data_IF_995494713586
#
_entry.id   IF_995494713586
#
_cell.length_a   1.000
_cell.length_b   1.000
_cell.length_c   1.000
_cell.angle_alpha   90.00
_cell.angle_beta   90.00
_cell.angle_gamma   90.00
#
_symmetry.space_group_name_H-M   'P 1'
#
loop_
_entity.id
_entity.type
_entity.pdbx_description
1 polymer ?
#
# COMPACT_ATOMS: atom_id res chain seq x y z
N UNK A 1 22.80 -4.80 -43.69
CA UNK A 1 22.49 -3.81 -42.24
C UNK A 1 21.29 -4.67 -41.76
N UNK A 2 21.40 -5.30 -40.74
CA UNK A 2 20.08 -6.38 -40.36
C UNK A 2 19.01 -4.98 -39.56
N UNK A 3 17.87 -4.51 -39.86
CA UNK A 3 16.64 -3.75 -39.10
C UNK A 3 16.85 -4.83 -37.82
N UNK A 4 16.99 -4.21 -36.51
CA UNK A 4 15.85 -4.87 -35.77
C UNK A 4 14.66 -4.41 -35.53
N UNK A 5 14.03 -5.53 -35.66
CA UNK A 5 12.35 -5.05 -35.09
C UNK A 5 12.42 -5.81 -33.65
N UNK A 6 11.97 -4.54 -33.40
CA UNK A 6 11.48 -4.10 -31.89
C UNK A 6 10.04 -4.28 -31.35
N UNK A 7 9.17 -5.41 -30.77
CA UNK A 7 7.87 -5.46 -30.25
C UNK A 7 7.96 -4.61 -28.68
N UNK A 8 7.14 -3.56 -28.55
CA UNK A 8 6.69 -3.28 -27.92
C UNK A 8 5.17 -3.51 -27.07
N UNK A 9 5.01 -3.81 -26.06
CA UNK A 9 3.55 -4.19 -25.50
C UNK A 9 3.71 -3.41 -23.92
N UNK A 10 2.72 -2.11 -24.25
CA UNK A 10 2.32 -1.52 -22.70
C UNK A 10 1.40 -2.05 -22.68
N UNK A 11 0.90 -2.48 -21.03
CA UNK A 11 0.05 -2.87 -20.23
C UNK A 11 -0.09 -1.58 -19.69
N UNK A 12 -0.99 -0.54 -20.00
CA UNK A 12 -1.39 0.46 -19.12
C UNK A 12 -2.65 0.92 -18.67
N UNK A 13 -3.17 0.98 -17.52
CA UNK A 13 -4.95 1.77 -17.29
C UNK A 13 -4.69 2.94 -18.03
N UNK A 14 -5.86 3.50 -18.45
CA UNK A 14 -6.67 4.56 -19.63
C UNK A 14 -5.82 6.24 -18.32
N UNK A 15 -5.59 6.34 -17.56
CA UNK A 15 -5.55 7.78 -16.89
C UNK A 15 -3.73 7.44 -16.86
N UNK A 16 -3.07 6.38 -16.73
CA UNK A 16 -1.52 6.47 -17.13
C UNK A 16 -1.26 6.47 -18.72
N UNK A 17 -2.17 5.81 -19.47
CA UNK A 17 -2.35 6.89 -20.89
C UNK A 17 -2.28 7.80 -21.34
N UNK A 18 -3.24 8.13 -21.22
CA UNK A 18 -3.18 10.03 -20.98
C UNK A 18 -2.12 10.73 -20.37
N UNK A 19 -1.77 10.28 -18.75
CA UNK A 19 -0.24 11.19 -18.56
C UNK A 19 0.79 10.39 -19.53
N UNK A 20 0.85 9.46 -20.04
CA UNK A 20 2.14 9.04 -21.03
C UNK A 20 2.09 9.86 -22.28
N UNK A 21 0.95 9.86 -22.73
CA UNK A 21 0.67 11.10 -23.71
C UNK A 21 1.11 12.60 -23.34
N UNK A 22 1.04 13.53 -22.16
CA UNK A 22 1.34 14.13 -21.95
C UNK A 22 2.42 14.56 -21.82
N UNK A 23 3.78 13.15 -21.71
CA UNK A 23 5.03 13.39 -21.42
C UNK A 23 5.94 13.19 -22.22
N UNK A 24 5.36 12.25 -23.57
CA UNK A 24 6.66 12.37 -24.24
C UNK A 24 6.44 12.90 -25.59
N UNK A 25 7.09 12.86 -26.36
CA UNK A 25 6.63 13.76 -28.10
C UNK A 25 5.98 12.99 -28.77
N UNK A 26 5.29 13.69 -29.77
CA UNK A 26 4.19 12.90 -30.60
C UNK A 26 4.79 12.10 -31.53
N UNK A 27 6.21 12.16 -31.99
CA UNK A 27 7.00 11.05 -32.58
C UNK A 27 7.22 9.83 -31.84
N UNK A 28 6.92 9.75 -30.15
CA UNK A 28 7.39 8.37 -30.00
C UNK A 28 5.84 8.07 -29.72
N UNK A 29 4.78 8.71 -29.06
CA UNK A 29 3.11 8.36 -29.06
C UNK A 29 3.02 8.03 -30.28
N UNK A 30 3.22 8.38 -31.59
CA UNK A 30 2.93 7.62 -33.17
C UNK A 30 3.47 6.27 -33.29
N UNK A 31 4.41 6.11 -32.62
CA UNK A 31 5.11 4.66 -32.39
C UNK A 31 4.38 3.51 -31.85
N UNK A 32 4.47 3.98 -30.71
CA UNK A 32 3.87 3.42 -29.36
C UNK A 32 2.22 3.03 -29.55
N UNK A 33 1.69 4.04 -30.31
CA UNK A 33 -0.02 4.28 -30.21
C UNK A 33 -0.23 3.14 -31.36
N UNK A 34 0.64 2.79 -32.34
CA UNK A 34 -0.26 2.06 -33.54
C UNK A 34 -1.13 1.13 -33.90
N UNK A 35 -1.00 0.49 -32.04
CA UNK A 35 -2.16 -0.55 -31.62
C UNK A 35 -2.73 -0.23 -30.60
N UNK A 36 -3.89 0.36 -30.32
CA UNK A 36 -4.36 0.64 -29.45
C UNK A 36 -5.71 -0.22 -29.13
N UNK A 37 -5.43 -1.40 -27.73
CA UNK A 37 -6.50 -2.02 -27.32
C UNK A 37 -7.10 -1.57 -26.29
N UNK A 38 -7.99 -1.50 -26.18
CA UNK A 38 -8.94 -0.69 -24.79
C UNK A 38 -9.59 -1.95 -24.65
N UNK A 39 -9.51 -2.69 -23.44
CA UNK A 39 -9.38 -3.79 -22.90
C UNK A 39 -11.17 -3.20 -22.21
N UNK A 40 -12.31 -3.62 -23.07
CA UNK A 40 -13.38 -3.30 -21.87
C UNK A 40 -14.06 -4.31 -20.83
N UNK A 41 -14.82 -3.73 -19.69
CA UNK A 41 -15.01 -4.73 -18.86
C UNK A 41 -16.05 -6.06 -18.89
N UNK A 42 -15.60 -6.70 -18.60
CA UNK A 42 -15.80 -8.05 -19.08
C UNK A 42 -17.38 -8.17 -18.08
N UNK A 43 -18.15 -9.26 -18.94
CA UNK A 43 -19.61 -9.42 -18.81
C UNK A 43 -19.76 -11.26 -17.45
N UNK A 44 -20.90 -10.61 -16.65
CA UNK A 44 -20.78 -12.42 -16.03
C UNK A 44 -20.26 -13.44 -16.77
N UNK A 45 -20.90 -13.43 -17.94
CA UNK A 45 -21.14 -14.70 -18.68
C UNK A 45 -19.04 -14.49 -19.12
N UNK A 46 -18.57 -13.71 -19.64
CA UNK A 46 -17.11 -13.79 -19.61
C UNK A 46 -16.31 -14.04 -18.28
N UNK A 47 -16.79 -13.63 -17.46
CA UNK A 47 -16.06 -14.14 -15.96
C UNK A 47 -16.63 -15.38 -15.83
N UNK A 48 -17.34 -16.09 -15.38
CA UNK A 48 -17.74 -17.11 -15.84
C UNK A 48 -17.27 -18.67 -16.66
N UNK A 49 -16.80 -17.92 -18.08
CA UNK A 49 -15.92 -18.46 -18.99
C UNK A 49 -14.54 -18.57 -18.32
N UNK A 50 -13.87 -17.59 -17.94
CA UNK A 50 -12.80 -17.52 -17.45
C UNK A 50 -12.84 -18.41 -16.15
N UNK A 51 -13.16 -18.84 -14.99
CA UNK A 51 -13.49 -19.36 -14.08
C UNK A 51 -13.43 -21.24 -14.75
N UNK A 52 -14.41 -21.23 -15.67
CA UNK A 52 -14.33 -22.60 -16.79
C UNK A 52 -12.98 -23.00 -16.75
N UNK A 53 -12.62 -22.20 -17.82
CA UNK A 53 -11.21 -22.53 -18.17
C UNK A 53 -9.64 -22.83 -16.70
N UNK A 54 -10.07 -22.16 -16.34
CA UNK A 54 -9.17 -22.00 -14.74
C UNK A 54 -9.40 -23.56 -13.95
N UNK A 55 -10.97 -23.83 -14.25
CA UNK A 55 -11.39 -25.25 -13.64
C UNK A 55 -11.22 -26.39 -14.12
N UNK A 56 -10.93 -26.26 -15.43
CA UNK A 56 -10.98 -27.65 -16.77
C UNK A 56 -8.92 -27.85 -16.39
N UNK A 57 -8.17 -26.94 -15.95
CA UNK A 57 -6.71 -27.31 -15.83
C UNK A 57 -6.63 -28.43 -14.66
N UNK A 58 -7.45 -28.53 -13.08
CA UNK A 58 -7.85 -29.21 -12.35
C UNK A 58 -9.00 -30.71 -11.87
N UNK A 59 -9.61 -30.32 -13.39
CA UNK A 59 -10.70 -31.62 -13.98
C UNK A 59 -11.95 -31.88 -13.22
N UNK A 60 -12.23 -30.73 -12.21
CA UNK A 60 -13.60 -30.10 -11.33
C UNK A 60 -14.29 -29.53 -12.09
N UNK A 61 -15.94 -29.66 -12.30
CA UNK A 61 -16.67 -28.53 -12.87
C UNK A 61 -17.35 -27.92 -11.63
N UNK A 62 -17.55 -26.43 -11.97
CA UNK A 62 -17.26 -25.27 -11.65
C UNK A 62 -19.02 -25.58 -10.89
N UNK A 63 -19.75 -26.16 -10.64
CA UNK A 63 -21.43 -26.84 -10.31
C UNK A 63 -20.71 -27.50 -9.00
N UNK A 64 -19.44 -28.07 -9.31
CA UNK A 64 -19.52 -29.13 -8.16
C UNK A 64 -18.62 -28.39 -6.81
N UNK A 65 -18.01 -27.09 -7.12
CA UNK A 65 -17.56 -26.43 -5.91
C UNK A 65 -17.61 -25.49 -5.84
N UNK A 66 -18.58 -24.73 -6.66
CA UNK A 66 -19.46 -23.33 -5.76
C UNK A 66 -20.62 -23.62 -6.16
N UNK A 67 -21.66 -23.25 -4.98
CA UNK A 67 -23.40 -23.17 -5.06
C UNK A 67 -23.52 -22.39 -5.90
N UNK A 68 -24.99 -22.15 -6.53
CA UNK A 68 -25.22 -20.76 -7.42
C UNK A 68 -25.84 -20.30 -6.33
N UNK A 69 -25.82 -19.57 -5.18
CA UNK A 69 -25.47 -18.28 -4.61
C UNK A 69 -24.17 -17.98 -4.56
N UNK A 70 -23.08 -18.83 -4.37
CA UNK A 70 -21.80 -18.81 -4.38
C UNK A 70 -21.32 -17.44 -5.71
N UNK A 71 -21.68 -18.60 -6.68
CA UNK A 71 -21.28 -17.85 -8.08
C UNK A 71 -22.12 -16.94 -8.46
N UNK A 72 -23.77 -16.50 -7.64
CA UNK A 72 -23.94 -15.21 -8.13
C UNK A 72 -23.31 -13.81 -7.65
N UNK A 73 -22.88 -13.68 -5.96
CA UNK A 73 -21.75 -13.27 -5.76
C UNK A 73 -20.61 -13.04 -6.04
N UNK A 74 -19.88 -13.99 -6.46
CA UNK A 74 -18.69 -14.00 -7.19
C UNK A 74 -18.64 -13.31 -8.66
N UNK A 75 -19.50 -13.35 -9.59
CA UNK A 75 -20.39 -13.01 -10.96
C UNK A 75 -20.70 -11.00 -10.40
N UNK A 76 -21.20 -11.11 -9.48
CA UNK A 76 -21.35 -9.51 -9.08
C UNK A 76 -20.42 -8.31 -8.74
N UNK A 77 -19.26 -9.06 -8.48
CA UNK A 77 -17.89 -8.34 -7.90
C UNK A 77 -17.00 -8.03 -9.19
N UNK A 78 -17.29 -6.31 -9.00
CA UNK A 78 -15.92 -5.73 -10.11
C UNK A 78 -14.93 -5.24 -9.60
N UNK A 79 -14.04 -5.00 -9.90
CA UNK A 79 -13.26 -5.60 -11.34
C UNK A 79 -13.17 -6.77 -11.16
N UNK A 80 -12.77 -7.68 -12.51
CA UNK A 80 -12.44 -9.03 -12.61
C UNK A 80 -11.89 -9.63 -11.30
N UNK A 81 -10.81 -8.61 -11.05
CA UNK A 81 -9.82 -9.44 -9.52
C UNK A 81 -10.60 -9.51 -8.96
N UNK A 82 -11.86 -8.60 -8.27
CA UNK A 82 -12.23 -8.79 -6.90
C UNK A 82 -13.47 -10.00 -7.55
N UNK A 83 -13.79 -10.18 -8.37
CA UNK A 83 -14.27 -11.44 -8.26
C UNK A 83 -13.65 -12.61 -8.50
N UNK A 84 -12.44 -12.80 -8.73
CA UNK A 84 -11.29 -14.07 -8.59
C UNK A 84 -11.00 -14.08 -7.43
N UNK A 85 -10.72 -12.86 -6.48
CA UNK A 85 -10.58 -13.20 -5.21
C UNK A 85 -11.61 -13.66 -4.56
N UNK A 86 -13.03 -13.05 -4.31
CA UNK A 86 -14.02 -13.75 -4.13
C UNK A 86 -13.79 -15.09 -4.59
N UNK A 87 -13.96 -15.49 -5.67
CA UNK A 87 -13.97 -17.39 -5.84
C UNK A 87 -13.27 -18.13 -5.52
N UNK A 88 -12.14 -17.17 -4.95
CA UNK A 88 -10.88 -17.99 -3.97
C UNK A 88 -10.92 -18.18 -2.78
N UNK A 89 -11.69 -16.68 -2.15
CA UNK A 89 -12.05 -16.82 -0.59
C UNK A 89 -13.27 -18.15 -0.80
N UNK A 90 -14.11 -18.59 -1.45
CA UNK A 90 -15.26 -19.04 -1.69
C UNK A 90 -14.84 -20.71 -1.91
N UNK A 91 -13.90 -20.58 -2.59
CA UNK A 91 -12.75 -22.09 -2.79
C UNK A 91 -11.87 -22.72 -1.19
N UNK A 92 -11.38 -21.54 -1.07
CA UNK A 92 -11.01 -21.42 0.68
C UNK A 92 -12.61 -22.36 1.34
N UNK A 93 -13.17 -21.59 1.69
CA UNK A 93 -14.23 -21.60 2.48
C UNK A 93 -14.85 -23.50 2.11
N UNK A 94 -14.75 -23.78 1.05
CA UNK A 94 -14.94 -25.61 0.78
C UNK A 94 -14.57 -26.18 1.01
N UNK A 95 -13.43 -25.73 0.52
CA UNK A 95 -12.21 -27.04 0.31
C UNK A 95 -11.18 -26.96 2.08
N UNK A 96 -10.93 -25.66 2.61
CA UNK A 96 -9.81 -25.43 3.37
C UNK A 96 -10.86 -24.98 5.18
N UNK A 97 -11.74 -25.12 4.48
CA UNK A 97 -13.06 -24.37 6.32
C UNK A 97 -12.72 -23.26 6.74
N UNK A 98 -11.98 -22.22 5.66
CA UNK A 98 -11.75 -20.73 6.12
C UNK A 98 -12.84 -19.62 5.83
N UNK A 99 -13.46 -19.23 7.22
CA UNK A 99 -14.69 -18.26 6.89
C UNK A 99 -14.41 -17.15 6.56
N UNK A 100 -15.32 -16.78 5.44
CA UNK A 100 -15.70 -16.33 4.54
C UNK A 100 -15.76 -14.70 5.26
N UNK A 101 -14.64 -13.41 5.52
CA UNK A 101 -15.10 -12.02 6.19
C UNK A 101 -16.54 -11.36 5.64
N UNK A 102 -17.20 -10.90 6.90
CA UNK A 102 -18.42 -10.79 6.72
C UNK A 102 -18.75 -9.25 6.37
N UNK A 103 -19.08 -9.11 4.95
CA UNK A 103 -19.32 -7.94 4.10
C UNK A 103 -20.23 -6.89 4.90
N UNK A 104 -21.10 -7.14 6.01
CA UNK A 104 -22.27 -7.08 6.09
C UNK A 104 -21.74 -5.66 7.26
N UNK A 105 -20.66 -6.02 7.77
CA UNK A 105 -20.25 -5.01 8.51
C UNK A 105 -19.79 -3.55 8.18
N UNK A 106 -18.91 -3.95 6.78
CA UNK A 106 -18.31 -3.11 6.40
C UNK A 106 -19.60 -1.50 5.39
N UNK A 107 -20.68 -2.39 5.25
CA UNK A 107 -21.91 -1.41 4.60
C UNK A 107 -22.74 -0.61 5.75
N UNK A 108 -22.99 -1.60 7.27
CA UNK A 108 -23.13 -0.94 8.18
C UNK A 108 -22.16 0.33 8.82
N UNK A 109 -21.20 -0.23 8.51
CA UNK A 109 -19.72 0.80 9.04
C UNK A 109 -19.85 1.92 8.43
N UNK A 110 -20.17 1.81 6.65
CA UNK A 110 -20.46 3.25 5.59
C UNK A 110 -21.85 4.00 6.46
N UNK A 111 -22.70 3.26 7.03
CA UNK A 111 -24.09 4.63 6.88
C UNK A 111 -23.61 4.93 8.38
N UNK A 112 -22.67 4.35 9.27
CA UNK A 112 -22.41 4.60 10.73
C UNK A 112 -21.37 6.15 10.38
N UNK A 113 -20.34 5.86 9.30
CA UNK A 113 -19.51 6.75 9.06
C UNK A 113 -20.50 8.42 8.31
N UNK A 114 -21.41 7.95 7.85
CA UNK A 114 -21.65 9.26 7.23
C UNK A 114 -23.03 9.89 8.16
N UNK A 115 -23.38 8.95 9.33
CA UNK A 115 -24.30 9.53 10.57
C UNK A 115 -23.22 10.63 11.10
N UNK A 116 -21.62 10.20 11.24
CA UNK A 116 -21.07 10.59 12.25
C UNK A 116 -19.96 11.63 10.98
N UNK A 117 -19.98 11.60 9.95
CA UNK A 117 -19.62 13.26 9.32
C UNK A 117 -20.64 14.05 9.12
N UNK A 118 -21.96 13.73 8.77
CA UNK A 118 -23.20 14.80 9.68
C UNK A 118 -23.16 15.31 10.88
N UNK A 119 -22.96 14.33 12.09
CA UNK A 119 -22.93 14.81 13.52
C UNK A 119 -21.59 15.86 13.60
N UNK A 120 -20.70 15.63 12.81
CA UNK A 120 -19.16 16.61 12.77
C UNK A 120 -19.77 18.02 11.89
N UNK A 121 -20.29 17.85 11.04
CA UNK A 121 -20.61 19.24 10.35
C UNK A 121 -21.84 19.99 11.37
N UNK A 122 -22.41 19.30 11.96
CA UNK A 122 -23.28 19.68 13.19
C UNK A 122 -22.54 20.74 13.93
N UNK A 123 -21.76 19.66 14.58
CA UNK A 123 -20.91 20.43 15.42
C UNK A 123 -19.57 21.47 15.39
N UNK A 124 -19.38 20.94 13.80
CA UNK A 124 -18.74 22.57 13.56
C UNK A 124 -19.53 23.82 13.09
N UNK A 125 -20.70 23.42 13.12
CA UNK A 125 -21.95 24.53 12.46
C UNK A 125 -22.27 25.08 14.09
N UNK A 126 -22.73 24.65 15.49
CA UNK A 126 -22.48 24.73 16.81
C UNK A 126 -21.12 25.47 17.26
N UNK A 127 -19.45 25.16 16.95
CA UNK A 127 -18.75 25.66 16.97
C UNK A 127 -18.86 27.28 16.36
N UNK A 128 -19.17 27.37 15.21
CA UNK A 128 -19.14 28.36 14.64
C UNK A 128 -20.30 29.45 15.19
N UNK A 129 -21.38 28.92 15.59
CA UNK A 129 -22.10 30.24 16.09
C UNK A 129 -21.86 30.52 17.41
N UNK A 130 -21.13 29.47 18.47
CA UNK A 130 -20.44 29.82 19.37
C UNK A 130 -19.52 30.99 19.55
N UNK A 131 -18.91 30.98 18.42
CA UNK A 131 -17.79 31.90 17.95
C UNK A 131 -18.35 32.89 17.65
N UNK A 132 -19.23 33.35 16.92
CA UNK A 132 -20.12 34.44 16.45
C UNK A 132 -21.28 35.14 17.53
N UNK A 133 -21.26 34.33 18.51
CA UNK A 133 -21.79 35.04 19.70
C UNK A 133 -21.02 34.90 20.55
N UNK A 134 -19.92 34.41 20.82
CA UNK A 134 -18.62 35.32 21.67
C UNK A 134 -18.11 36.75 20.99
N UNK A 135 -17.87 36.76 19.79
CA UNK A 135 -17.76 38.06 18.63
C UNK A 135 -18.56 39.42 18.73
N UNK A 136 -19.95 39.04 18.97
CA UNK A 136 -20.95 39.65 19.20
C UNK A 136 -20.79 40.41 20.98
N UNK A 137 -20.82 39.36 22.00
CA UNK A 137 -20.23 39.66 22.98
C UNK A 137 -19.44 40.82 23.85
N UNK A 138 -18.47 40.18 22.97
CA UNK A 138 -17.32 41.13 22.80
C UNK A 138 -17.10 42.14 22.12
N UNK A 139 -17.87 42.33 21.22
CA UNK A 139 -18.20 43.60 20.53
C UNK A 139 -19.35 45.20 21.40
N UNK A 140 -19.72 43.86 21.84
CA UNK A 140 -20.79 44.57 23.12
C UNK A 140 -20.64 44.94 24.35
N UNK A 141 -19.22 44.00 25.02
CA UNK A 141 -18.77 45.16 25.67
C UNK A 141 -17.69 46.01 25.60
N UNK A 142 -17.40 46.56 24.04
CA UNK A 142 -16.82 47.76 23.90
C UNK A 142 -17.67 48.85 23.78
N UNK A 143 -18.54 49.08 23.31
CA UNK A 143 -19.48 50.16 23.44
C UNK A 143 -20.73 50.15 24.52
N UNK A 144 -20.73 50.70 24.70
CA UNK A 144 -22.07 51.56 26.07
C UNK A 144 -23.25 50.99 25.61
N UNK A 145 -23.95 50.62 27.39
CA UNK A 145 -25.15 50.59 27.42
C UNK A 145 -26.37 50.39 26.52
N UNK A 146 -26.56 49.75 26.17
CA UNK A 146 -28.11 49.18 26.15
C UNK A 146 -27.87 48.30 24.65
N UNK A 147 -27.58 47.00 25.33
CA UNK A 147 -28.25 45.88 23.96
C UNK A 147 -29.26 44.89 24.59
N UNK A 148 -30.07 44.52 24.05
CA UNK A 148 -31.49 43.86 24.04
C UNK A 148 -30.93 42.30 24.35
N UNK A 149 -30.65 42.17 25.76
CA UNK A 149 -30.61 40.81 25.81
C UNK A 149 -31.29 39.41 25.44
N UNK A 150 -32.69 40.38 24.38
CA UNK A 150 -33.98 38.89 24.32
C UNK A 150 -33.41 38.24 23.29
N UNK A 151 -32.50 38.61 22.44
CA UNK A 151 -32.68 38.07 21.16
C UNK A 151 -31.26 36.81 21.40
N UNK A 152 -30.60 37.08 22.76
CA UNK A 152 -29.36 35.66 23.29
C UNK A 152 -30.30 34.25 23.75
N UNK A 153 -31.67 35.27 24.56
CA UNK A 153 -31.72 34.07 25.73
C UNK A 153 -32.50 33.17 24.64
N UNK A 154 -33.34 33.86 23.34
CA UNK A 154 -33.79 32.53 22.68
C UNK A 154 -33.24 31.77 21.74
N UNK A 155 -31.34 31.66 21.37
CA UNK A 155 -30.87 31.67 21.05
C UNK A 155 -29.98 30.17 21.68
N UNK A 156 -29.81 30.92 23.30
CA UNK A 156 -29.40 29.50 23.81
C UNK A 156 -30.88 28.46 24.38
N UNK A 157 -32.04 29.31 24.43
CA UNK A 157 -32.71 28.17 24.70
C UNK A 157 -33.35 27.02 23.83
N UNK A 158 -32.56 27.42 22.32
CA UNK A 158 -32.96 26.20 21.16
C UNK A 158 -31.92 25.27 21.27
N UNK A 159 -30.25 25.45 21.90
CA UNK A 159 -29.08 24.40 21.95
C UNK A 159 -29.81 23.62 23.19
N UNK A 160 -30.23 23.91 24.50
CA UNK A 160 -31.04 23.56 25.69
C UNK A 160 -31.18 22.04 25.69
N UNK A 161 -32.16 22.34 24.28
CA UNK A 161 -34.03 20.94 23.95
C UNK A 161 -33.60 20.09 23.65
N UNK A 162 -31.79 19.35 23.30
CA UNK A 162 -31.86 18.09 22.50
C UNK A 162 -30.79 18.01 23.46
N UNK A 163 -30.65 16.82 24.37
CA UNK A 163 -30.20 15.93 25.08
C UNK A 163 -30.17 14.12 24.63
N UNK A 164 -29.43 14.08 23.87
CA UNK A 164 -29.69 12.61 23.56
C UNK A 164 -28.94 11.66 24.27
N UNK A 165 -29.91 10.85 25.02
CA UNK A 165 -29.55 10.55 26.13
C UNK A 165 -28.43 9.01 25.66
N UNK A 166 -27.75 8.64 27.15
CA UNK A 166 -26.74 7.58 27.18
C UNK A 166 -27.50 6.43 26.46
N UNK A 167 -26.54 6.38 25.29
CA UNK A 167 -26.75 4.37 25.27
C UNK A 167 -25.52 4.19 24.19
N UNK A 168 -24.29 4.82 24.50
CA UNK A 168 -23.03 4.43 22.95
C UNK A 168 -22.52 3.43 23.93
N UNK A 169 -23.38 2.01 23.41
CA UNK A 169 -23.27 0.69 23.43
C UNK A 169 -21.69 0.70 22.36
N UNK A 170 -20.16 0.65 23.16
CA UNK A 170 -19.46 0.46 22.26
C UNK A 170 -19.41 -0.67 21.43
N UNK A 171 -19.81 -0.82 20.53
CA UNK A 171 -18.82 -1.76 19.38
C UNK A 171 -17.75 -1.29 18.67
N UNK A 172 -16.94 -1.69 18.89
CA UNK A 172 -15.92 -1.21 17.90
C UNK A 172 -16.46 -1.10 16.02
N UNK A 173 -16.38 -0.17 15.65
CA UNK A 173 -16.11 -0.10 14.20
C UNK A 173 -14.55 -0.04 13.36
N UNK A 174 -14.52 -1.64 13.36
CA UNK A 174 -13.02 -1.60 13.17
C UNK A 174 -12.86 -1.18 12.15
N UNK A 175 -11.46 -0.14 11.37
CA UNK A 175 -11.09 0.50 10.16
C UNK A 175 -11.38 -0.70 9.35
N UNK A 176 -11.88 -0.37 8.37
CA UNK A 176 -11.64 -1.45 7.07
C UNK A 176 -9.88 -1.90 6.73
N UNK A 177 -9.25 -0.71 6.90
CA UNK A 177 -7.28 -1.04 7.08
C UNK A 177 -7.31 -1.87 7.26
N UNK A 178 -7.70 -1.77 9.05
CA UNK A 178 -6.99 -2.67 9.90
C UNK A 178 -7.96 -3.82 9.60
N UNK A 179 -9.25 -4.53 9.29
CA UNK A 179 -9.78 -5.54 9.24
C UNK A 179 -8.97 -6.03 7.53
N UNK A 180 -8.98 -5.79 6.78
CA UNK A 180 -7.52 -5.97 5.65
C UNK A 180 -6.42 -6.85 6.09
N UNK A 181 -5.63 -5.69 6.48
CA UNK A 181 -4.46 -5.69 7.41
C UNK A 181 -4.19 -7.32 8.07
N UNK A 182 -4.75 -7.15 8.88
CA UNK A 182 -5.35 -8.36 9.60
C UNK A 182 -5.38 -9.81 9.19
N UNK A 183 -6.27 -9.81 8.31
CA UNK A 183 -7.14 -11.06 7.23
C UNK A 183 -5.81 -11.27 6.35
N UNK A 184 -5.28 -9.95 5.86
CA UNK A 184 -4.13 -10.68 4.94
C UNK A 184 -2.29 -10.85 5.77
N UNK A 185 -2.38 -10.22 6.87
CA UNK A 185 -0.94 -10.81 7.81
C UNK A 185 -1.16 -12.43 7.76
N UNK A 186 -2.44 -12.75 8.10
CA UNK A 186 -2.55 -14.22 8.55
C UNK A 186 -2.47 -15.08 7.55
N UNK A 187 -2.87 -14.57 6.50
CA UNK A 187 -2.57 -15.39 5.04
C UNK A 187 -1.19 -15.27 4.67
N UNK A 188 -0.42 -14.48 4.66
CA UNK A 188 0.94 -14.29 4.44
C UNK A 188 1.89 -14.93 5.55
N UNK A 189 1.62 -15.07 6.96
CA UNK A 189 1.95 -16.08 7.75
C UNK A 189 1.53 -17.54 7.70
N UNK A 190 0.51 -17.79 6.92
CA UNK A 190 0.23 -18.95 6.34
C UNK A 190 1.32 -19.86 5.24
N UNK A 191 1.19 -19.05 4.70
CA UNK A 191 2.13 -18.89 2.99
C UNK A 191 2.98 -18.81 3.21
N UNK A 192 3.62 -18.58 4.48
CA UNK A 192 5.65 -18.32 4.43
C UNK A 192 6.24 -18.79 4.63
N UNK A 193 5.82 -20.26 4.45
CA UNK A 193 6.85 -21.59 4.58
C UNK A 193 6.65 -22.16 3.05
N UNK A 194 5.76 -21.62 2.29
CA UNK A 194 5.60 -22.47 1.02
C UNK A 194 6.81 -21.79 0.44
N UNK A 195 7.36 -23.23 -0.68
CA UNK A 195 8.23 -22.87 -1.30
C UNK A 195 8.60 -22.08 -2.65
N UNK A 196 8.50 -20.62 -2.22
CA UNK A 196 8.77 -19.68 -3.24
C UNK A 196 9.45 -19.12 -3.72
N UNK A 197 9.88 -18.94 -5.12
CA UNK A 197 11.12 -18.29 -5.24
C UNK A 197 11.23 -16.80 -5.10
N UNK A 198 12.47 -16.41 -4.49
CA UNK A 198 12.68 -14.75 -3.96
C UNK A 198 13.71 -14.70 -5.14
N UNK A 199 13.16 -13.39 -5.00
CA UNK A 199 14.72 -12.45 -6.12
C UNK A 199 14.81 -11.26 -5.97
N UNK A 200 15.91 -11.01 -6.11
CA UNK A 200 16.42 -9.04 -6.25
C UNK A 200 15.34 -8.72 -6.85
N UNK A 201 15.13 -8.41 -8.00
CA UNK A 201 13.99 -8.30 -8.87
C UNK A 201 12.52 -7.89 -8.60
N UNK A 202 12.26 -8.75 -7.63
CA UNK A 202 10.45 -8.76 -7.01
C UNK A 202 10.75 -8.27 -6.16
N UNK A 203 11.46 -8.20 -5.25
CA UNK A 203 11.86 -7.49 -4.00
C UNK A 203 12.17 -6.04 -4.08
N UNK A 204 13.34 -5.13 -5.05
CA UNK A 204 13.19 -4.60 -5.77
C UNK A 204 11.81 -3.85 -6.10
N UNK A 205 11.46 -4.54 -7.00
CA UNK A 205 10.11 -3.88 -7.94
C UNK A 205 9.02 -3.69 -6.91
N UNK A 206 9.10 -4.17 -5.56
CA UNK A 206 7.66 -4.45 -4.52
C UNK A 206 8.18 -3.02 -3.72
N UNK A 207 9.40 -2.81 -3.25
CA UNK A 207 10.18 -1.62 -3.01
C UNK A 207 10.13 -0.34 -3.47
N UNK A 208 10.12 -0.68 -5.22
CA UNK A 208 9.66 0.53 -6.16
C UNK A 208 8.37 1.10 -6.28
N UNK A 209 7.46 -0.04 -5.79
CA UNK A 209 6.25 0.41 -5.73
C UNK A 209 5.77 1.42 -4.57
N UNK A 210 6.65 0.95 -3.10
CA UNK A 210 6.15 1.39 -2.17
C UNK A 210 7.08 2.37 -1.83
N UNK A 211 7.71 2.71 -2.62
CA UNK A 211 8.51 4.10 -2.88
C UNK A 211 7.56 4.65 -3.48
N UNK A 212 7.48 4.90 -4.81
CA UNK A 212 6.18 5.41 -5.36
C UNK A 212 5.23 6.17 -4.73
N UNK A 213 4.55 5.11 -4.26
CA UNK A 213 3.05 4.83 -3.44
C UNK A 213 3.29 6.37 -2.01
N UNK A 214 4.40 6.26 -1.00
CA UNK A 214 5.28 6.77 -0.23
C UNK A 214 5.38 8.01 -0.51
N UNK A 215 5.73 8.64 -2.07
CA UNK A 215 6.02 10.00 -2.45
C UNK A 215 4.12 11.22 -2.64
N UNK A 216 3.48 10.40 -1.99
CA UNK A 216 2.21 11.17 -1.73
C UNK A 216 1.59 11.92 -0.63
N UNK A 217 2.42 11.10 0.32
CA UNK A 217 2.81 11.87 1.67
C UNK A 217 3.81 12.10 2.22
N UNK A 218 4.81 11.99 1.50
CA UNK A 218 6.35 12.37 2.25
C UNK A 218 7.36 12.70 0.65
N UNK A 219 7.70 13.95 0.30
CA UNK A 219 8.80 14.60 -0.74
C UNK A 219 9.72 13.50 -0.48
N UNK A 220 10.41 12.97 -1.45
CA UNK A 220 11.84 12.35 -2.00
C UNK A 220 11.91 12.45 -3.04
N UNK A 221 13.47 11.85 -3.66
CA UNK A 221 13.61 11.76 -5.31
C UNK A 221 14.33 10.13 -5.34
N UNK A 222 13.92 9.24 -5.88
CA UNK A 222 14.34 7.93 -6.24
C UNK A 222 15.27 8.19 -7.58
N UNK A 223 16.64 7.85 -7.57
CA UNK A 223 17.37 7.82 -8.08
C UNK A 223 18.29 6.43 -8.12
N UNK A 224 19.16 6.11 -8.65
CA UNK A 224 20.62 4.87 -9.03
C UNK A 224 21.79 5.74 -9.04
N UNK A 225 22.50 5.05 -8.32
CA UNK A 225 23.69 5.07 -8.10
C UNK A 225 25.01 3.95 -9.87
N UNK A 226 25.50 4.76 -10.37
CA UNK A 226 25.98 3.81 -10.99
C UNK A 226 27.61 3.62 -11.01
N UNK A 227 28.06 2.34 -11.08
CA UNK A 227 29.52 1.68 -11.23
C UNK A 227 30.28 1.32 -12.38
N UNK A 228 30.09 1.98 -13.47
CA UNK A 228 30.99 1.96 -14.62
C UNK A 228 30.22 0.51 -14.88
N UNK A 229 31.12 0.14 -15.19
CA UNK A 229 30.25 -1.91 -16.01
C UNK A 229 30.16 -2.62 -14.97
N UNK A 230 30.58 -2.54 -13.67
CA UNK A 230 30.07 -3.24 -12.79
C UNK A 230 28.77 -3.77 -12.32
N UNK A 231 28.57 -4.63 -12.30
CA UNK A 231 27.41 -5.61 -11.59
C UNK A 231 27.20 -5.62 -10.28
N UNK A 232 25.66 -4.69 -9.92
CA UNK A 232 25.64 -4.35 -8.79
C UNK A 232 24.70 -5.22 -7.93
N UNK A 233 24.65 -5.19 -7.20
CA UNK A 233 22.98 -5.62 -6.75
C UNK A 233 21.84 -4.47 -7.07
N UNK A 234 20.89 -5.03 -7.32
CA UNK A 234 20.03 -4.07 -7.51
C UNK A 234 19.33 -2.96 -6.60
N UNK A 235 19.03 -1.98 -6.43
CA UNK A 235 19.17 -1.12 -5.49
C UNK A 235 18.56 -0.01 -6.18
N UNK A 236 17.81 1.21 -4.92
CA UNK A 236 17.31 2.00 -4.82
C UNK A 236 17.99 3.21 -4.36
N UNK A 237 18.12 4.43 -4.99
CA UNK A 237 18.71 5.67 -4.01
C UNK A 237 17.59 6.90 -3.32
N UNK A 238 17.07 6.66 -2.31
CA UNK A 238 16.28 7.85 -2.01
C UNK A 238 16.99 9.25 -1.35
N UNK A 239 16.60 9.96 -2.12
CA UNK A 239 17.16 11.33 -1.75
C UNK A 239 16.58 12.19 -0.88
N UNK A 240 16.96 12.55 0.22
CA UNK A 240 15.77 13.52 1.12
C UNK A 240 16.68 14.74 1.76
N UNK A 241 16.90 15.84 1.23
CA UNK A 241 17.51 16.88 1.11
C UNK A 241 18.71 16.63 1.21
N UNK A 242 19.44 16.38 1.87
CA UNK A 242 20.98 16.25 2.14
C UNK A 242 21.20 14.54 2.93
N UNK A 243 20.09 14.47 2.75
CA UNK A 243 20.24 12.66 3.07
C UNK A 243 20.02 11.38 2.45
N UNK A 244 21.01 11.00 2.01
CA UNK A 244 20.81 9.49 0.47
C UNK A 244 21.04 8.28 1.73
N UNK A 245 19.84 7.48 1.31
CA UNK A 245 19.51 6.22 1.65
C UNK A 245 19.65 5.26 0.38
N UNK A 246 20.92 4.40 0.56
CA UNK A 246 20.80 2.98 -0.57
C UNK A 246 20.31 1.79 -0.18
N UNK A 247 19.23 1.38 -0.20
CA UNK A 247 18.65 0.01 0.26
C UNK A 247 18.65 -0.64 -1.46
N UNK A 248 19.54 -1.91 -1.47
CA UNK A 248 19.70 -2.80 -2.41
C UNK A 248 18.98 -4.59 -1.60
N UNK A 249 18.68 -5.38 -2.48
CA UNK A 249 18.75 -6.84 -2.25
C UNK A 249 19.85 -7.63 -2.92
N UNK A 250 20.02 -8.40 -2.06
CA UNK A 250 21.32 -9.86 -2.94
C UNK A 250 21.00 -10.89 -2.19
N UNK A 251 19.64 -11.79 -2.85
CA UNK A 251 19.26 -13.30 -2.91
C UNK A 251 19.89 -14.23 -3.51
N UNK A 252 20.82 -14.04 -4.44
CA UNK A 252 21.63 -14.10 -5.14
C UNK A 252 22.23 -15.61 -4.45
N UNK A 253 22.84 -16.74 -4.65
CA UNK A 253 24.10 -17.28 -3.54
C UNK A 253 25.66 -17.13 -4.49
N UNK A 254 26.05 -18.03 -4.00
CA UNK A 254 27.85 -18.57 -4.73
C UNK A 254 28.48 -17.36 -5.26
N UNK A 255 29.24 -17.71 -6.40
CA UNK A 255 30.08 -16.47 -7.04
C UNK A 255 30.04 -15.30 -7.27
N UNK A 256 28.05 -15.33 -7.78
CA UNK A 256 27.40 -14.05 -8.10
C UNK A 256 27.22 -12.91 -6.64
N UNK A 257 27.16 -13.99 -5.62
CA UNK A 257 26.54 -12.86 -4.54
C UNK A 257 28.21 -12.50 -3.53
N UNK A 258 29.52 -13.21 -4.24
CA UNK A 258 30.20 -13.02 -3.81
C UNK A 258 31.19 -11.09 -4.53
N UNK A 259 30.58 -11.26 -5.66
CA UNK A 259 30.96 -10.42 -6.69
C UNK A 259 30.19 -9.50 -6.69
N UNK A 260 28.69 -9.30 -6.58
CA UNK A 260 27.92 -7.96 -5.99
C UNK A 260 28.41 -7.79 -4.65
N UNK A 261 28.37 -7.98 -3.42
CA UNK A 261 28.79 -7.36 -2.57
C UNK A 261 29.68 -6.80 -2.74
N UNK A 262 30.81 -7.56 -2.93
CA UNK A 262 32.36 -6.68 -3.05
C UNK A 262 32.47 -5.53 -3.70
N UNK A 263 31.47 -5.01 -5.03
CA UNK A 263 31.61 -3.90 -5.81
C UNK A 263 30.45 -2.91 -5.02
N UNK A 264 29.36 -3.85 -4.01
CA UNK A 264 28.64 -2.39 -3.43
C UNK A 264 29.38 -2.13 -2.33
N UNK A 265 30.33 -2.94 -1.13
CA UNK A 265 31.68 -2.36 -0.58
C UNK A 265 32.32 -1.19 -1.16
N UNK A 266 32.49 -1.07 -2.66
CA UNK A 266 33.23 -0.53 -2.98
C UNK A 266 32.77 1.23 -3.08
N UNK A 267 31.16 0.58 -3.52
CA UNK A 267 30.17 1.59 -3.77
C UNK A 267 30.02 2.26 -2.63
N UNK A 268 30.13 1.57 -1.33
CA UNK A 268 30.09 2.28 -0.09
C UNK A 268 30.96 3.22 0.32
N UNK A 269 32.40 2.93 -0.05
CA UNK A 269 33.73 3.77 0.24
C UNK A 269 33.31 5.10 -0.48
N UNK A 270 32.47 4.94 -1.91
CA UNK A 270 33.05 5.69 -2.93
C UNK A 270 31.80 7.64 -2.71
N UNK A 271 30.84 6.73 -1.49
CA UNK A 271 29.74 7.78 -1.34
C UNK A 271 29.18 7.99 0.31
N UNK A 272 30.44 8.05 1.05
CA UNK A 272 30.43 8.64 2.26
C UNK A 272 29.39 8.84 2.74
N UNK A 273 28.63 10.34 2.37
CA UNK A 273 27.59 10.68 2.45
C UNK A 273 26.05 9.98 2.52
N UNK A 274 26.14 8.76 2.09
CA UNK A 274 24.90 8.41 1.92
C UNK A 274 24.54 6.59 2.72
N UNK A 275 23.92 6.42 3.24
CA UNK A 275 23.83 5.32 4.10
C UNK A 275 23.08 4.10 3.21
N UNK A 276 24.37 2.90 2.79
CA UNK A 276 23.76 1.95 2.57
C UNK A 276 23.33 0.52 3.54
N UNK A 277 21.76 0.01 2.70
CA UNK A 277 21.64 -1.11 3.28
C UNK A 277 21.74 -2.45 2.23
N UNK A 278 22.04 -3.34 2.54
CA UNK A 278 22.08 -4.86 2.05
C UNK A 278 20.80 -5.40 2.48
N UNK A 279 19.82 -6.00 2.14
CA UNK A 279 18.87 -6.73 2.44
C UNK A 279 18.98 -7.95 1.80
N UNK A 280 18.67 -9.03 2.69
CA UNK A 280 18.73 -10.55 2.23
C UNK A 280 17.78 -11.24 3.20
N UNK A 281 16.61 -12.06 2.31
CA UNK A 281 15.76 -12.52 2.91
C UNK A 281 16.17 -13.70 3.61
N UNK A 282 16.10 -14.17 5.24
CA UNK A 282 16.62 -15.01 5.89
C UNK A 282 16.40 -16.55 5.75
N UNK A 283 15.49 -16.90 4.31
CA UNK A 283 15.12 -18.31 3.92
C UNK A 283 15.51 -18.76 3.07
N UNK A 284 16.71 -17.77 2.54
CA UNK A 284 18.12 -18.02 1.59
C UNK A 284 18.95 -18.88 2.03
N UNK A 285 19.29 -19.93 1.09
CA UNK A 285 20.86 -20.36 2.22
C UNK A 285 21.72 -19.55 2.74
N UNK A 286 22.03 -19.93 3.82
CA UNK A 286 23.42 -19.42 5.21
C UNK A 286 24.85 -19.48 3.47
N UNK A 287 25.08 -18.32 3.91
CA UNK A 287 26.38 -17.46 2.94
C UNK A 287 27.68 -18.39 3.80
N UNK A 288 28.13 -19.99 3.69
CA UNK A 288 28.50 -20.79 4.28
C UNK A 288 30.63 -20.15 3.71
N UNK A 289 30.64 -19.85 2.66
CA UNK A 289 32.27 -19.57 1.80
C UNK A 289 32.69 -18.22 2.85
N UNK A 290 33.93 -18.23 3.26
CA UNK A 290 34.61 -17.82 3.90
C UNK A 290 34.81 -16.21 3.08
N UNK A 291 34.66 -16.15 2.04
CA UNK A 291 35.17 -14.82 0.87
C UNK A 291 33.46 -13.90 1.20
N UNK A 292 32.40 -14.33 1.22
CA UNK A 292 30.91 -13.91 1.31
C UNK A 292 31.05 -13.72 2.88
N UNK A 293 31.40 -14.20 3.83
CA UNK A 293 31.44 -13.15 5.52
C UNK A 293 32.06 -12.28 5.52
N UNK A 294 33.20 -12.05 5.20
CA UNK A 294 34.26 -11.58 5.16
C UNK A 294 34.02 -10.30 4.28
N UNK A 295 33.13 -10.53 3.20
CA UNK A 295 32.69 -9.30 2.49
C UNK A 295 31.11 -8.79 2.90
N UNK A 296 30.67 -9.63 3.86
CA UNK A 296 29.41 -8.69 4.45
C UNK A 296 30.30 -8.16 5.77
N UNK A 297 30.74 -8.80 6.55
CA UNK A 297 31.59 -8.23 7.66
C UNK A 297 32.72 -6.85 7.48
N UNK A 298 33.19 -6.49 6.29
CA UNK A 298 33.05 -5.84 5.58
C UNK A 298 32.46 -4.38 5.34
N UNK A 299 31.16 -4.50 4.86
CA UNK A 299 30.00 -3.82 4.77
C UNK A 299 29.45 -3.32 6.33
N UNK A 300 29.60 -4.50 7.04
CA UNK A 300 29.25 -3.72 8.67
C UNK A 300 30.24 -3.03 9.23
N UNK A 301 31.43 -3.09 9.02
CA UNK A 301 32.21 -2.82 9.85
C UNK A 301 33.02 -1.10 9.04
N UNK A 302 32.01 -0.85 8.30
CA UNK A 302 31.64 0.65 7.05
C UNK A 302 30.74 1.96 8.29
N UNK A 303 30.92 2.70 8.07
CA UNK A 303 30.36 3.84 8.98
C UNK A 303 28.90 4.13 8.47
N UNK A 304 28.88 3.63 7.65
CA UNK A 304 27.31 3.72 6.66
C UNK A 304 27.10 2.60 6.00
N UNK A 305 27.73 1.66 6.27
CA UNK A 305 26.66 -0.07 5.70
C UNK A 305 26.03 -0.74 6.81
N UNK A 306 25.51 -1.31 5.69
CA UNK A 306 24.48 -2.27 6.86
C UNK A 306 23.86 -3.24 6.07
N UNK A 307 24.58 -4.82 6.67
CA UNK A 307 23.41 -5.86 6.30
C UNK A 307 22.33 -6.40 6.77
N UNK A 308 21.33 -6.60 6.54
CA UNK A 308 20.17 -7.01 7.30
C UNK A 308 19.47 -8.67 7.01
N UNK A 309 19.15 -9.12 8.00
CA UNK A 309 18.42 -10.56 7.39
C UNK A 309 16.96 -9.94 7.68
N UNK A 310 16.38 -9.73 6.30
CA UNK A 310 14.92 -9.86 6.67
C UNK A 310 14.24 -11.15 6.85
N UNK A 311 14.09 -11.16 8.19
CA UNK A 311 13.22 -12.08 9.15
C UNK A 311 12.19 -12.46 8.79
N UNK A 312 11.49 -13.23 9.45
CA UNK A 312 9.55 -13.81 8.94
C UNK A 312 8.84 -12.11 9.48
N UNK A 313 9.16 -11.71 10.78
CA UNK A 313 8.27 -10.44 10.90
C UNK A 313 8.51 -8.99 9.82
N UNK A 314 10.01 -9.26 9.14
CA UNK A 314 9.78 -7.62 8.75
C UNK A 314 9.43 -8.07 6.94
N UNK A 315 9.39 -9.27 6.75
CA UNK A 315 9.13 -9.95 5.06
C UNK A 315 7.80 -9.83 5.17
N UNK A 316 7.07 -10.11 6.73
CA UNK A 316 5.33 -10.40 6.21
C UNK A 316 5.03 -8.86 6.25
N UNK A 317 5.68 -7.70 7.10
CA UNK A 317 5.40 -6.25 6.92
C UNK A 317 5.39 -5.84 5.73
N UNK A 318 6.34 -6.16 4.92
CA UNK A 318 7.32 -5.45 4.03
C UNK A 318 6.18 -6.05 2.81
N UNK A 319 6.10 -7.44 2.35
CA UNK A 319 4.93 -7.99 1.87
C UNK A 319 3.37 -7.52 1.96
N UNK A 320 3.00 -6.85 3.26
CA UNK A 320 1.88 -6.57 3.62
C UNK A 320 1.13 -4.60 3.10
N UNK A 321 2.24 -4.27 3.15
CA UNK A 321 2.28 -3.14 2.60
C UNK A 321 2.68 -2.76 1.69
N UNK A 322 2.89 -3.95 0.74
CA UNK A 322 2.64 -3.97 -0.45
C UNK A 322 1.69 -4.36 -1.04
N UNK A 323 1.15 -5.57 -0.47
CA UNK A 323 -0.25 -5.75 -0.95
C UNK A 323 -1.25 -4.75 -0.49
N UNK A 324 -0.95 -3.93 0.39
CA UNK A 324 -1.87 -2.66 0.87
C UNK A 324 -2.15 -1.87 -0.32
N UNK A 325 -0.83 -1.46 -0.74
CA UNK A 325 -0.94 -0.35 -1.81
C UNK A 325 -1.25 -0.85 -3.56
N UNK A 326 -0.98 -2.18 -3.53
CA UNK A 326 -1.61 -2.95 -4.66
C UNK A 326 -3.40 -2.82 -4.41
N UNK A 327 -3.89 -3.28 -3.50
CA UNK A 327 -5.11 -3.38 -3.54
C UNK A 327 -5.82 -2.09 -3.83
N UNK A 328 -5.33 -1.60 -3.00
CA UNK A 328 -6.10 0.23 -3.28
C UNK A 328 -6.06 1.07 -4.74
N UNK A 329 -4.28 0.50 -5.14
CA UNK A 329 -4.72 0.69 -6.67
C UNK A 329 -5.49 0.17 -7.89
N UNK A 330 -5.95 -1.20 -7.55
CA UNK A 330 -6.83 -2.23 -8.49
C UNK A 330 -7.97 -2.04 -7.74
N UNK A 331 -8.51 -0.92 -6.91
CA UNK A 331 -9.77 -0.50 -6.05
C UNK A 331 -10.27 -1.94 -5.70
N UNK A 332 -9.94 -2.98 -4.96
CA UNK A 332 -9.77 -4.30 -4.52
C UNK A 332 -10.32 -3.74 -3.08
N UNK A 333 -9.66 -2.61 -2.33
CA UNK A 333 -10.02 -2.03 -1.20
C UNK A 333 -10.33 -0.49 -1.57
N UNK A 334 -11.46 -0.09 -1.21
CA UNK A 334 -11.78 1.12 -1.47
C UNK A 334 -11.95 1.95 -0.04
N UNK A 335 -10.63 2.61 -0.16
CA UNK A 335 -9.68 3.33 0.89
C UNK A 335 -8.79 4.06 0.01
N UNK A 336 -8.71 5.41 0.46
CA UNK A 336 -7.47 6.57 -0.07
C UNK A 336 -7.01 6.15 0.30
N UNK A 337 -5.84 6.28 -0.67
CA UNK A 337 -3.99 5.92 -0.32
C UNK A 337 -3.18 6.72 0.45
N UNK A 338 -3.71 8.00 0.87
CA UNK A 338 -2.67 9.08 1.43
C UNK A 338 -3.74 8.12 3.41
N UNK A 339 -4.70 7.95 3.26
CA UNK A 339 -5.20 7.55 4.37
C UNK A 339 -4.76 6.27 4.64
N UNK A 340 -4.70 5.56 3.94
CA UNK A 340 -3.86 4.18 4.19
C UNK A 340 -2.46 4.26 4.80
N UNK A 341 -1.65 5.18 3.70
CA UNK A 341 -0.53 5.35 4.33
C UNK A 341 0.04 5.95 5.31
N UNK A 342 -0.90 6.90 5.68
CA UNK A 342 -0.89 7.64 6.98
C UNK A 342 -1.01 6.91 7.97
N UNK A 343 -2.19 5.75 7.83
CA UNK A 343 -1.75 4.31 9.26
C UNK A 343 -1.05 3.98 8.95
N UNK A 344 -0.98 3.04 8.45
CA UNK A 344 0.63 2.36 8.40
C UNK A 344 2.08 3.16 9.24
N UNK A 345 2.47 4.23 8.57
CA UNK A 345 3.02 5.01 9.09
C UNK A 345 3.05 5.78 10.54
N UNK A 346 1.76 5.86 11.07
CA UNK A 346 1.48 6.23 12.40
C UNK A 346 1.03 5.10 13.37
N UNK A 347 1.24 3.83 13.02
CA UNK A 347 0.46 3.01 14.11
C UNK A 347 1.83 1.73 14.62
N UNK A 348 1.98 1.59 15.66
CA UNK A 348 3.30 1.04 15.79
C UNK A 348 3.26 -0.46 15.47
N UNK A 349 1.96 -0.96 15.64
CA UNK A 349 2.02 -2.31 14.82
C UNK A 349 1.88 -2.95 12.99
N UNK A 350 1.38 -1.68 12.68
CA UNK A 350 1.72 -1.66 10.95
C UNK A 350 3.22 -1.28 10.83
N UNK A 351 3.90 -0.63 11.57
CA UNK A 351 4.70 0.52 11.24
C UNK A 351 6.43 -0.20 10.70
N UNK A 352 6.95 -0.55 9.77
CA UNK A 352 8.31 -1.36 8.93
C UNK A 352 8.69 -0.24 9.09
N UNK A 353 10.44 -0.45 9.55
CA UNK A 353 11.32 0.34 10.10
C UNK A 353 11.95 0.93 8.33
N UNK A 354 11.34 0.21 7.53
CA UNK A 354 12.01 1.02 5.98
C UNK A 354 11.64 2.24 5.71
N UNK A 355 10.44 2.57 6.55
CA UNK A 355 9.62 3.93 6.38
C UNK A 355 10.53 5.36 7.20
N UNK A 356 11.13 4.99 8.12
CA UNK A 356 12.79 5.44 8.53
C UNK A 356 13.27 6.05 7.30
N UNK A 357 13.52 5.35 6.08
CA UNK A 357 14.41 6.14 5.19
C UNK A 357 13.67 6.54 4.25
N UNK A 358 12.60 7.08 4.23
CA UNK A 358 11.61 8.01 3.48
C UNK A 358 11.00 8.75 4.28
N UNK A 359 11.81 9.10 5.82
CA UNK A 359 11.27 9.86 6.27
C UNK A 359 10.60 9.97 7.36
N UNK A 360 9.27 9.36 7.66
CA UNK A 360 8.98 8.48 8.80
C UNK A 360 9.48 8.75 10.21
N UNK A 361 8.64 8.92 11.32
CA UNK A 361 9.30 8.54 12.36
C UNK A 361 8.38 7.10 12.69
N UNK A 362 9.21 6.51 13.91
CA UNK A 362 8.66 5.18 14.65
C UNK A 362 7.76 5.38 15.41
N UNK A 363 6.72 5.36 15.73
CA UNK A 363 5.05 6.14 16.39
C UNK A 363 5.97 5.62 18.04
N UNK A 364 5.51 6.26 18.79
CA UNK A 364 5.79 6.13 20.26
C UNK A 364 4.72 5.24 20.82
N UNK A 365 5.36 4.21 21.53
CA UNK A 365 4.53 3.09 21.98
C UNK A 365 3.44 3.36 23.27
#
# INVERSE_FOLDING_TARGET
>A
MRKSYSLIILNLFPDRWEKLQTTFDQSIIGRISQYQIALRQLTEGEIKAILKVKMQTLDISLEQLFTSEDLEDILSKTPIRAALNRAAKYYDLRVNNIPLPDERKAIRELDQNEKIEQQLKFLQQQQNTIIEVLNQLIQGTQLSKTADFSTLQDKLSNLAKYSPSENVNSSSSENPVIEYLKQRRTELENKYHNAIIISDSDDMGKLRNIAEALTHIQSFKLTQYRFGKKVLPEHIVIERGTKYHVMAFLEVSGTSFTTRISNFNQLVINNPNSQFILIRDERQEEITGKVGRERIKQLENSTNGKFILFNRQDRILFDLIYDLIVSIYNKDLDVDLETALTFITTHQEWYHWIFNKFGFTEPLS
#
